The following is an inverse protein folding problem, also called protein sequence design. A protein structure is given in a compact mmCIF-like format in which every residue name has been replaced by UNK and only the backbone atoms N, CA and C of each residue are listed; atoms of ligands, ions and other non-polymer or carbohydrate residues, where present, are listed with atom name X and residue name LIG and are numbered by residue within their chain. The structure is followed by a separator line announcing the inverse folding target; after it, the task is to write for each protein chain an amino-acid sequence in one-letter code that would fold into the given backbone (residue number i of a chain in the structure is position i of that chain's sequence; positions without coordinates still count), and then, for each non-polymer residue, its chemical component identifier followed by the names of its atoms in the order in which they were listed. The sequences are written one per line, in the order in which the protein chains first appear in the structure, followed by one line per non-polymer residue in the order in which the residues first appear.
data_IF_399635189425
#
_entry.id   IF_399635189425
#
_cell.length_a   1.000
_cell.length_b   1.000
_cell.length_c   1.000
_cell.angle_alpha   90.00
_cell.angle_beta   90.00
_cell.angle_gamma   90.00
#
_symmetry.space_group_name_H-M   'P 1'
#
loop_
_entity.id
_entity.type
_entity.pdbx_description
1 polymer ?
#
# COMPACT_ATOMS: atom_id res chain seq x y z
N UNK A 1 -8.20 21.26 8.07
CA UNK A 1 -8.10 21.35 6.94
C UNK A 1 -7.00 19.80 6.85
N UNK A 2 -7.73 19.03 5.99
CA UNK A 2 -6.96 17.42 6.24
C UNK A 2 -6.06 17.05 4.66
N UNK A 3 -5.35 16.65 4.53
CA UNK A 3 -4.20 15.89 3.71
C UNK A 3 -4.76 14.16 3.25
N UNK A 4 -4.43 14.12 2.63
CA UNK A 4 -4.19 12.69 1.73
C UNK A 4 -2.61 12.22 1.88
N UNK A 5 -3.22 10.87 2.67
CA UNK A 5 -2.13 9.99 3.25
C UNK A 5 -1.81 8.47 2.60
N UNK A 6 -1.04 8.25 1.54
CA UNK A 6 -0.57 7.25 1.41
C UNK A 6 0.39 6.47 2.31
N UNK A 7 -0.05 5.39 2.66
CA UNK A 7 0.96 4.43 3.55
C UNK A 7 1.56 3.46 2.50
N UNK A 8 2.95 3.17 2.40
CA UNK A 8 3.64 2.73 0.76
C UNK A 8 4.00 1.36 2.02
N UNK A 9 3.97 0.15 1.46
CA UNK A 9 4.16 -0.85 1.98
C UNK A 9 4.63 -2.08 1.08
N UNK A 10 6.16 -1.87 0.66
CA UNK A 10 6.77 -3.13 -0.40
C UNK A 10 6.77 -4.35 0.48
N UNK A 11 6.06 -5.43 -0.70
CA UNK A 11 5.86 -6.56 -0.32
C UNK A 11 6.90 -7.88 -1.04
N UNK A 12 7.16 -8.63 -0.51
CA UNK A 12 8.25 -9.89 -1.46
C UNK A 12 8.10 -11.36 -1.06
N UNK A 13 7.30 -11.89 -2.02
CA UNK A 13 6.90 -13.54 -1.19
C UNK A 13 6.00 -13.24 0.31
N UNK A 14 4.94 -12.63 -0.09
CA UNK A 14 4.10 -12.30 1.40
C UNK A 14 2.41 -13.29 1.05
N UNK A 15 2.15 -14.05 0.76
CA UNK A 15 1.17 -14.67 -0.14
C UNK A 15 0.02 -15.28 1.39
N UNK A 16 0.81 -15.56 2.13
CA UNK A 16 0.51 -16.29 3.73
C UNK A 16 0.54 -15.19 4.14
N UNK A 17 1.34 -13.86 4.46
CA UNK A 17 1.16 -13.13 5.67
C UNK A 17 0.12 -11.78 5.21
N UNK A 18 -0.22 -11.64 3.74
CA UNK A 18 -1.16 -10.33 3.38
C UNK A 18 -2.26 -10.31 3.86
N UNK A 19 -3.25 -11.47 3.72
CA UNK A 19 -4.69 -11.58 4.15
C UNK A 19 -4.24 -11.51 5.55
N UNK A 20 -3.26 -11.48 6.48
CA UNK A 20 -3.45 -11.07 8.21
C UNK A 20 -3.39 -9.53 8.30
N UNK A 21 -2.20 -9.08 7.28
CA UNK A 21 -1.71 -7.49 7.82
C UNK A 21 -2.24 -6.69 6.71
N UNK A 22 -3.07 -7.05 5.69
CA UNK A 22 -3.77 -6.08 5.33
C UNK A 22 -5.15 -5.27 5.78
N UNK A 23 -5.85 -6.07 6.72
CA UNK A 23 -6.75 -5.52 7.49
C UNK A 23 -6.51 -4.61 8.29
N UNK A 24 -5.44 -4.87 8.91
CA UNK A 24 -4.80 -4.09 9.79
C UNK A 24 -4.49 -2.69 9.54
N UNK A 25 -3.72 -2.73 8.38
CA UNK A 25 -3.69 -1.63 7.85
C UNK A 25 -4.76 -0.86 7.23
N UNK A 26 -5.41 -1.50 6.84
CA UNK A 26 -6.83 -1.17 6.27
C UNK A 26 -7.55 -0.26 7.56
N UNK A 27 -8.11 -0.68 8.64
CA UNK A 27 -8.38 -0.27 9.84
C UNK A 27 -7.31 0.63 10.48
N UNK A 28 -6.22 0.73 10.36
CA UNK A 28 -5.30 1.84 10.72
C UNK A 28 -5.42 3.41 10.04
N UNK A 29 -5.49 3.02 8.25
CA UNK A 29 -5.64 4.01 7.82
C UNK A 29 -7.40 4.92 8.26
N UNK A 30 -8.27 3.69 8.18
CA UNK A 30 -9.63 4.54 8.63
C UNK A 30 -9.48 5.06 9.84
N UNK A 31 -9.00 4.53 10.84
CA UNK A 31 -9.04 5.29 12.25
C UNK A 31 -8.48 6.70 11.95
N UNK A 32 -7.61 6.62 11.42
CA UNK A 32 -6.61 7.72 11.25
C UNK A 32 -7.97 9.22 10.49
N UNK A 33 -8.55 8.34 9.33
CA UNK A 33 -9.67 9.65 8.52
C UNK A 33 -10.54 9.50 9.83
N UNK A 34 -11.41 8.76 10.39
CA UNK A 34 -11.97 8.99 11.63
C UNK A 34 -11.44 9.93 12.41
N UNK A 35 -10.46 10.11 12.81
CA UNK A 35 -10.03 11.06 13.79
C UNK A 35 -9.70 12.60 13.19
N UNK A 36 -9.62 12.73 11.89
CA UNK A 36 -9.36 13.69 11.07
C UNK A 36 -7.89 14.14 10.80
N UNK A 37 -7.18 12.60 11.34
CA UNK A 37 -5.69 13.03 10.51
C UNK A 37 -5.16 13.38 9.41
N UNK A 38 -5.98 12.40 8.38
CA UNK A 38 -6.24 12.91 6.91
C UNK A 38 -7.71 12.45 5.79
N UNK A 39 -7.87 12.45 4.85
CA UNK A 39 -9.10 12.62 4.57
C UNK A 39 -9.21 11.11 3.41
N UNK A 40 -10.65 11.54 3.26
CA UNK A 40 -10.91 9.97 2.44
C UNK A 40 -10.65 9.70 1.26
N UNK A 41 -9.83 10.53 0.74
CA UNK A 41 -8.26 10.04 -0.89
C UNK A 41 -7.61 9.41 0.14
N UNK A 42 -7.28 9.37 1.22
CA UNK A 42 -5.65 8.17 1.87
C UNK A 42 -6.00 7.04 1.67
N UNK A 43 -5.43 6.45 1.29
CA UNK A 43 -5.00 4.94 0.74
C UNK A 43 -3.69 4.02 1.37
N UNK A 44 -3.71 2.99 1.19
CA UNK A 44 -2.87 1.97 1.56
C UNK A 44 -2.04 1.44 -0.02
N UNK A 45 -1.16 1.79 -0.20
CA UNK A 45 -0.38 1.17 -0.98
C UNK A 45 0.74 -0.27 -0.93
N UNK A 46 0.33 -1.30 -1.40
CA UNK A 46 0.85 -2.46 -1.97
C UNK A 46 2.07 -2.37 -3.04
N UNK A 47 3.31 -2.00 -2.80
CA UNK A 47 4.26 -1.99 -4.19
C UNK A 47 4.91 -4.02 -3.87
N UNK A 48 4.15 -4.87 -4.59
CA UNK A 48 4.95 -6.02 -4.89
C UNK A 48 6.35 -5.99 -6.13
N UNK A 49 7.31 -6.17 -5.27
CA UNK A 49 8.46 -6.37 -5.62
C UNK A 49 9.06 -7.63 -6.63
N UNK A 50 7.85 -8.07 -7.33
CA UNK A 50 8.23 -9.16 -8.42
C UNK A 50 8.55 -10.64 -7.93
N UNK A 51 7.33 -10.94 -7.08
CA UNK A 51 7.30 -11.74 -5.96
C UNK A 51 6.74 -13.08 -6.62
N UNK A 52 7.20 -14.43 -6.74
CA UNK A 52 7.29 -15.49 -7.45
C UNK A 52 5.94 -16.53 -6.78
N UNK A 53 5.47 -15.76 -5.66
CA UNK A 53 3.97 -16.52 -5.17
C UNK A 53 2.76 -15.68 -5.61
N UNK A 54 2.11 -16.09 -4.65
CA UNK A 54 0.54 -15.20 -5.72
C UNK A 54 0.08 -14.25 -4.42
N UNK A 55 1.48 -13.14 -4.17
CA UNK A 55 1.16 -12.30 -3.47
C UNK A 55 0.66 -10.80 -4.63
N UNK A 56 0.71 -10.99 -5.76
CA UNK A 56 0.18 -9.79 -6.61
C UNK A 56 -1.29 -10.20 -6.75
N UNK A 57 -1.59 -11.27 -7.06
CA UNK A 57 -2.95 -11.79 -7.03
C UNK A 57 -3.99 -11.56 -5.81
N UNK A 58 -3.05 -11.56 -4.80
CA UNK A 58 -3.84 -11.53 -3.35
C UNK A 58 -3.98 -9.86 -3.22
N UNK A 59 -3.01 -8.61 -3.84
CA UNK A 59 -2.78 -7.39 -3.92
C UNK A 59 -3.93 -6.63 -4.75
N UNK A 60 -4.09 -7.90 -5.94
CA UNK A 60 -5.22 -7.02 -6.81
C UNK A 60 -6.23 -7.31 -6.18
N UNK A 61 -6.79 -8.32 -5.70
CA UNK A 61 -8.19 -8.84 -5.09
C UNK A 61 -8.65 -7.86 -4.01
N UNK A 62 -7.63 -7.57 -3.00
CA UNK A 62 -8.08 -6.27 -2.20
C UNK A 62 -7.83 -5.28 -2.27
N UNK A 63 -7.46 -5.02 -3.80
CA UNK A 63 -7.71 -3.38 -4.30
C UNK A 63 -8.95 -3.28 -5.25
N UNK A 64 -9.28 -4.89 -5.46
CA UNK A 64 -11.33 -4.83 -5.73
C UNK A 64 -11.80 -4.68 -5.00
N UNK A 65 -11.73 -5.17 -3.71
CA UNK A 65 -12.44 -5.37 -2.58
C UNK A 65 -12.84 -3.88 -1.82
N UNK A 66 -11.49 -3.46 -1.83
CA UNK A 66 -11.61 -2.22 -1.05
C UNK A 66 -10.62 -1.05 -1.38
N UNK A 67 -11.81 0.14 -1.65
CA UNK A 67 -11.37 1.57 -2.25
C UNK A 67 -10.03 2.17 -1.64
N UNK A 68 -9.76 1.56 -0.58
CA UNK A 68 -8.52 2.58 0.16
C UNK A 68 -7.36 1.41 -0.03
N UNK A 69 -7.31 0.09 -0.54
CA UNK A 69 -6.56 -0.19 -0.94
C UNK A 69 -6.10 -0.26 -2.60
N UNK A 70 -4.63 0.04 -2.73
CA UNK A 70 -4.06 -0.28 -4.15
C UNK A 70 -3.12 -0.68 -4.50
N UNK A 71 -2.48 -1.36 -5.70
CA UNK A 71 -1.22 -2.02 -5.26
C UNK A 71 -0.67 -1.30 -6.94
N UNK A 72 0.74 -1.91 -6.93
CA UNK A 72 1.58 -1.25 -8.11
C UNK A 72 2.53 -2.61 -7.79
N UNK A 73 2.92 -2.93 -9.45
CA UNK A 73 3.73 -4.09 -8.99
C UNK A 73 5.24 -3.70 -10.17
N UNK A 74 5.78 -4.13 -10.00
CA UNK A 74 7.11 -4.42 -10.65
C UNK A 74 7.51 -5.54 -11.50
N UNK A 75 8.27 -5.29 -12.67
CA UNK A 75 8.61 -6.54 -13.71
C UNK A 75 9.50 -7.94 -13.12
N UNK A 76 10.20 -7.27 -11.87
CA UNK A 76 10.95 -8.38 -11.26
C UNK A 76 11.39 -8.11 -9.93
N UNK A 77 11.97 -8.62 -9.14
CA UNK A 77 12.58 -7.96 -8.18
C UNK A 77 13.81 -7.45 -8.34
N UNK A 78 13.18 -5.88 -7.67
CA UNK A 78 14.33 -4.75 -7.32
C UNK A 78 15.27 -4.86 -6.11
N UNK A 79 14.33 -5.19 -5.30
CA UNK A 79 15.05 -5.01 -4.26
C UNK A 79 14.14 -4.02 -2.95
N UNK A 80 13.97 -4.34 -1.55
CA UNK A 80 13.58 -3.86 -0.41
C UNK A 80 12.84 -1.89 -0.97
N UNK A 81 14.00 -1.46 -0.96
CA UNK A 81 13.84 0.11 -0.91
C UNK A 81 14.40 0.45 -2.48
N UNK A 82 14.41 -0.43 -3.34
CA UNK A 82 14.07 0.29 -4.62
C UNK A 82 12.54 -0.14 -4.58
N UNK A 83 11.77 -1.08 -3.96
CA UNK A 83 10.56 -0.75 -4.11
C UNK A 83 10.06 -0.01 -3.58
N UNK A 84 10.20 0.05 -2.84
CA UNK A 84 9.53 1.45 -1.37
C UNK A 84 9.81 2.57 -2.48
N UNK A 85 11.03 3.39 -3.04
CA UNK A 85 11.11 4.29 -3.82
C UNK A 85 10.34 4.29 -4.80
N UNK A 86 10.09 2.90 -5.66
CA UNK A 86 8.98 3.20 -6.83
C UNK A 86 7.88 3.54 -6.29
N UNK A 87 7.09 3.56 -5.38
CA UNK A 87 5.79 3.28 -4.28
C UNK A 87 6.10 4.80 -4.15
N UNK A 88 7.10 5.41 -3.77
CA UNK A 88 7.02 6.91 -3.49
C UNK A 88 7.04 7.41 -4.67
N UNK A 89 7.84 7.64 -5.16
CA UNK A 89 7.40 8.12 -6.84
C UNK A 89 5.79 8.05 -7.50
N UNK A 90 5.58 6.69 -7.16
CA UNK A 90 4.18 6.57 -7.67
C UNK A 90 3.21 6.97 -7.08
N UNK A 91 3.52 7.03 -5.65
CA UNK A 91 2.49 7.93 -4.72
C UNK A 91 2.16 9.67 -4.68
N UNK A 92 3.36 10.42 -5.19
CA UNK A 92 3.88 11.74 -4.53
C UNK A 92 2.77 12.69 -5.82
N UNK A 93 2.38 12.11 -6.35
CA UNK A 93 1.36 12.82 -7.36
C UNK A 93 -0.01 12.78 -7.26
N UNK A 94 -0.47 11.64 -6.37
CA UNK A 94 -1.53 11.25 -5.98
C UNK A 94 -2.08 11.59 -4.72
N UNK A 95 -0.93 11.91 -3.79
CA UNK A 95 -1.66 12.56 -2.25
C UNK A 95 -0.74 13.60 -1.88
N UNK A 96 -1.02 14.15 -0.54
CA UNK A 96 -0.11 15.37 -0.02
C UNK A 96 1.19 14.71 0.62
N UNK A 97 0.85 13.28 1.33
CA UNK A 97 2.05 12.87 2.30
C UNK A 97 1.62 11.67 2.58
N UNK A 98 2.71 11.14 2.53
CA UNK A 98 3.19 9.51 2.46
C UNK A 98 4.32 9.17 3.77
N UNK A 99 3.88 7.99 4.07
CA UNK A 99 4.47 7.38 5.10
C UNK A 99 4.91 5.99 4.71
N UNK A 100 5.93 5.58 4.93
CA UNK A 100 6.68 4.38 4.28
C UNK A 100 7.10 3.12 5.31
N UNK A 101 6.23 2.03 5.43
CA UNK A 101 6.81 0.73 6.49
C UNK A 101 7.01 0.04 5.47
N UNK A 102 8.26 -0.61 6.22
CA UNK A 102 9.33 -1.74 6.11
C UNK A 102 8.92 -2.91 6.60
#
# INVERSE_FOLDING_TARGET
MSKSLYIVIPCYNEQEVLPITAPMFLEKINSLIEKGLCNENSKVLFVNDGSKDDTWNIIQQLAEQHERICGLTLSRNRGHQNALLAGLMWAKDRCDVTISID
#
